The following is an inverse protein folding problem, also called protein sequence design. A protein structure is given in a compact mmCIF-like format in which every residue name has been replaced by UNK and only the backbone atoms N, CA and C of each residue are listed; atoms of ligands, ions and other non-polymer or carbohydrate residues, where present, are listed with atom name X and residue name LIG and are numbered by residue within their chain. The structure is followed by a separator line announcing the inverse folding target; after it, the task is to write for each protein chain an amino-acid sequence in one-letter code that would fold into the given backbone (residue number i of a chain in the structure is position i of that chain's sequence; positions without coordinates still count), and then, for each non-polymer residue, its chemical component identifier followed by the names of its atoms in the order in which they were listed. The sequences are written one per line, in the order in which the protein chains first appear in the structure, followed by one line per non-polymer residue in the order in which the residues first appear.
data_IF_225816311282
#
_entry.id   IF_225816311282
#
_cell.length_a   1.000
_cell.length_b   1.000
_cell.length_c   1.000
_cell.angle_alpha   90.00
_cell.angle_beta   90.00
_cell.angle_gamma   90.00
#
_symmetry.space_group_name_H-M   'P 1'
#
loop_
_entity.id
_entity.type
_entity.pdbx_description
1 polymer ?
#
# COMPACT_ATOMS: atom_id res chain seq x y z
N UNK A 1 13.52 29.43 -3.70
CA UNK A 1 12.43 29.02 -4.24
C UNK A 1 11.06 28.10 -3.32
N UNK A 2 11.18 27.09 -2.37
CA UNK A 2 9.75 26.82 -1.71
C UNK A 2 9.60 28.68 -0.88
N UNK A 3 10.61 28.93 -0.03
CA UNK A 3 9.88 30.07 0.14
C UNK A 3 9.26 31.21 -0.50
N UNK A 4 9.56 31.38 -1.40
CA UNK A 4 8.52 32.69 -2.39
C UNK A 4 7.96 31.68 -3.13
N UNK A 5 7.66 30.14 -3.29
CA UNK A 5 6.06 30.14 -3.07
C UNK A 5 5.11 30.05 -1.88
N UNK A 6 5.52 29.20 -0.97
CA UNK A 6 4.44 29.91 0.25
C UNK A 6 4.30 31.20 0.47
N UNK A 7 5.04 32.42 0.05
CA UNK A 7 4.47 33.36 0.32
C UNK A 7 3.36 34.02 -0.67
N UNK A 8 3.46 33.47 -1.67
CA UNK A 8 2.77 33.52 -2.70
C UNK A 8 0.78 32.74 -2.88
N UNK A 9 1.01 31.49 -1.53
CA UNK A 9 0.21 30.50 -1.53
C UNK A 9 -1.24 31.33 -1.62
N UNK A 10 -1.57 32.02 -1.17
CA UNK A 10 -2.41 32.37 -0.45
C UNK A 10 -3.22 33.24 -1.77
N UNK A 11 -2.47 33.85 -2.65
CA UNK A 11 -2.95 34.09 -4.27
C UNK A 11 -3.51 33.58 -4.83
N UNK A 12 -2.93 32.01 -4.98
CA UNK A 12 -3.88 30.87 -5.48
C UNK A 12 -4.84 30.26 -4.96
N UNK A 13 -4.97 30.39 -4.08
CA UNK A 13 -5.93 29.57 -3.22
C UNK A 13 -7.20 30.54 -3.22
N UNK A 14 -7.36 32.15 -3.71
CA UNK A 14 -8.96 32.56 -3.53
C UNK A 14 -9.00 33.02 -4.76
N UNK A 15 -8.34 33.15 -5.87
CA UNK A 15 -8.70 33.19 -7.36
C UNK A 15 -9.38 32.31 -7.70
N UNK A 16 -8.95 31.18 -7.83
CA UNK A 16 -9.21 30.52 -8.85
C UNK A 16 -10.38 29.12 -8.60
N UNK A 17 -10.66 28.79 -7.86
CA UNK A 17 -11.82 27.91 -7.42
C UNK A 17 -10.91 27.04 -6.26
N UNK A 18 -11.08 27.45 -5.26
CA UNK A 18 -10.16 26.26 -4.14
C UNK A 18 -10.77 24.64 -4.52
N UNK A 19 -9.91 23.82 -3.95
CA UNK A 19 -10.57 22.64 -4.13
C UNK A 19 -11.51 21.75 -2.52
N UNK A 20 -12.22 21.56 -2.49
CA UNK A 20 -13.31 21.12 -1.23
C UNK A 20 -12.22 20.57 -0.42
N UNK A 21 -11.65 20.78 0.54
CA UNK A 21 -10.58 19.94 1.33
C UNK A 21 -11.64 18.94 2.73
N UNK A 22 -13.01 19.73 3.02
CA UNK A 22 -14.20 18.44 3.73
C UNK A 22 -15.26 18.18 2.99
N UNK A 23 -15.37 17.07 2.99
CA UNK A 23 -17.16 16.75 2.34
C UNK A 23 -17.91 16.45 3.87
N UNK A 24 -18.77 16.88 3.48
CA UNK A 24 -19.72 16.08 4.91
C UNK A 24 -20.79 15.93 4.17
N UNK A 25 -20.82 14.16 4.27
CA UNK A 25 -21.88 13.40 3.74
C UNK A 25 -23.36 13.05 4.45
N UNK A 26 -24.21 13.29 4.01
CA UNK A 26 -25.51 12.85 4.04
C UNK A 26 -25.94 11.56 3.55
N UNK A 27 -26.42 10.48 4.18
CA UNK A 27 -26.57 9.22 4.20
C UNK A 27 -28.14 9.65 3.16
N UNK A 28 -28.46 9.12 2.08
CA UNK A 28 -29.93 9.52 1.32
C UNK A 28 -30.72 8.72 1.78
N UNK A 29 -30.18 7.78 2.93
CA UNK A 29 -31.53 6.98 3.44
C UNK A 29 -32.36 7.93 4.84
N UNK A 30 -31.34 8.67 5.36
CA UNK A 30 -32.19 9.81 6.21
C UNK A 30 -33.44 10.49 5.33
N UNK A 31 -33.05 10.91 4.11
CA UNK A 31 -34.05 11.53 3.38
C UNK A 31 -35.06 10.80 2.74
N UNK A 32 -34.71 9.43 2.13
CA UNK A 32 -36.22 8.84 1.68
C UNK A 32 -35.64 7.44 2.62
N UNK A 33 -36.07 7.00 2.82
CA UNK A 33 -37.15 5.58 3.40
C UNK A 33 -36.63 4.53 2.79
N UNK A 34 -36.90 4.77 1.41
CA UNK A 34 -36.93 3.59 -0.09
C UNK A 34 -35.47 2.99 -0.30
N UNK A 35 -34.90 3.93 -0.15
CA UNK A 35 -32.72 4.12 -0.31
C UNK A 35 -32.41 3.30 -0.02
N UNK A 36 -31.16 2.83 -1.13
CA UNK A 36 -30.51 1.94 0.07
C UNK A 36 -29.87 2.60 1.25
N UNK A 37 -29.72 1.37 1.93
CA UNK A 37 -28.74 1.03 3.56
C UNK A 37 -27.83 0.63 3.66
N UNK A 38 -26.75 1.89 4.22
CA UNK A 38 -25.58 0.95 4.21
C UNK A 38 -25.27 -0.20 5.82
N UNK A 39 -26.07 -1.53 4.94
CA UNK A 39 -25.93 -2.58 5.77
C UNK A 39 -24.90 -2.80 6.94
N UNK A 40 -23.90 -2.66 6.41
CA UNK A 40 -22.81 -3.06 7.22
C UNK A 40 -21.96 -2.19 7.86
N UNK A 41 -21.21 -2.20 8.26
CA UNK A 41 -19.68 -1.57 8.81
C UNK A 41 -18.50 -2.73 8.49
N UNK A 42 -17.57 -2.44 8.37
CA UNK A 42 -16.47 -3.14 8.43
C UNK A 42 -15.85 -2.71 10.05
N UNK A 43 -15.32 -4.02 10.05
CA UNK A 43 -14.86 -3.92 11.29
C UNK A 43 -13.34 -3.17 11.63
N UNK A 44 -12.98 -2.74 12.86
CA UNK A 44 -12.16 -1.89 12.42
C UNK A 44 -10.95 -2.63 12.44
N UNK A 45 -10.81 -3.56 13.20
CA UNK A 45 -9.37 -4.68 13.48
C UNK A 45 -9.16 -4.96 11.80
N UNK A 46 -9.87 -5.51 10.91
CA UNK A 46 -9.87 -6.08 9.56
C UNK A 46 -9.07 -4.44 8.91
N UNK A 47 -9.59 -3.36 8.62
CA UNK A 47 -8.71 -2.29 8.43
C UNK A 47 -7.83 -2.42 8.74
N UNK A 48 -7.28 -2.14 10.19
CA UNK A 48 -5.84 -2.14 10.80
C UNK A 48 -5.10 -3.20 10.40
N UNK A 49 -5.37 -4.18 10.09
CA UNK A 49 -4.87 -5.60 9.93
C UNK A 49 -4.14 -5.31 8.07
N UNK A 50 -5.52 -4.62 7.45
CA UNK A 50 -5.08 -4.51 6.17
C UNK A 50 -4.43 -3.24 6.28
N UNK A 51 -4.13 -2.18 6.50
CA UNK A 51 -3.11 -0.73 6.64
C UNK A 51 -1.65 -1.49 6.75
N UNK A 52 -1.84 -2.36 8.05
CA UNK A 52 -0.34 -2.88 8.28
C UNK A 52 -0.06 -3.85 7.21
N UNK A 53 -0.93 -4.72 6.63
CA UNK A 53 -0.07 -5.57 5.47
C UNK A 53 0.36 -5.00 4.62
N UNK A 54 0.05 -3.60 3.85
CA UNK A 54 0.32 -2.45 3.47
C UNK A 54 1.30 -2.03 3.54
N UNK A 55 1.77 -1.43 4.67
CA UNK A 55 2.66 -0.80 5.40
C UNK A 55 3.74 -2.14 5.65
N UNK A 56 3.77 -3.08 5.49
CA UNK A 56 4.98 -3.55 5.64
C UNK A 56 5.61 -4.12 4.51
N UNK A 57 4.77 -4.03 3.40
CA UNK A 57 4.55 -4.43 1.63
C UNK A 57 5.91 -3.21 1.38
N UNK A 58 5.22 -1.71 1.52
CA UNK A 58 5.97 -0.52 1.21
C UNK A 58 7.54 -0.91 2.54
N UNK A 59 7.52 -0.98 3.36
CA UNK A 59 8.88 -0.52 4.25
C UNK A 59 9.88 -2.52 3.50
N UNK A 60 9.11 -3.13 2.84
CA UNK A 60 9.94 -4.30 2.29
C UNK A 60 10.53 -3.46 1.07
N UNK A 61 9.67 -2.99 0.36
CA UNK A 61 10.27 -2.40 -1.33
C UNK A 61 11.41 -1.19 -0.90
N UNK A 62 11.17 -0.74 0.38
CA UNK A 62 12.08 0.70 0.38
C UNK A 62 13.24 -0.38 1.40
N UNK A 63 13.43 -0.92 2.13
CA UNK A 63 14.89 -2.05 2.22
C UNK A 63 15.43 -2.35 0.99
N UNK A 64 14.78 -3.13 -0.17
CA UNK A 64 15.36 -3.85 -1.72
C UNK A 64 15.41 -2.62 -1.83
N UNK A 65 14.99 -1.02 -1.82
CA UNK A 65 15.90 0.11 -2.80
C UNK A 65 16.97 0.36 -2.02
N UNK A 66 17.08 0.18 -0.93
CA UNK A 66 18.41 0.68 -0.12
C UNK A 66 19.51 -0.05 -0.50
N UNK A 67 19.37 -1.52 -0.53
CA UNK A 67 20.00 -2.57 -1.43
C UNK A 67 20.48 -2.10 -2.48
N UNK A 68 19.46 -1.99 -3.77
CA UNK A 68 19.86 -1.14 -4.87
C UNK A 68 20.82 -0.20 -4.87
N UNK A 69 20.84 1.02 -3.95
CA UNK A 69 21.87 1.73 -3.73
C UNK A 69 23.33 1.62 -3.33
N UNK A 70 23.14 0.16 -3.12
CA UNK A 70 25.12 -0.25 -3.18
C UNK A 70 25.62 -0.26 -3.79
N UNK A 71 26.52 0.58 -4.20
CA UNK A 71 27.49 0.70 -5.59
C UNK A 71 28.10 -0.72 -6.19
N UNK A 72 27.57 -1.15 -6.75
CA UNK A 72 27.99 -2.88 -7.66
C UNK A 72 29.32 -3.17 -8.29
N UNK A 73 29.71 -1.81 -8.44
CA UNK A 73 31.51 -1.75 -8.92
C UNK A 73 31.99 -3.06 -9.91
N UNK A 74 30.42 -2.81 -10.69
CA UNK A 74 30.72 -3.76 -12.39
C UNK A 74 29.73 -5.40 -11.93
N UNK A 75 29.51 -5.85 -10.98
CA UNK A 75 28.59 -6.99 -10.54
C UNK A 75 27.25 -6.83 -10.56
N UNK A 76 27.07 -6.27 -12.49
CA UNK A 76 25.61 -6.51 -12.71
C UNK A 76 25.20 -7.75 -12.38
N UNK A 77 25.03 -8.73 -12.55
CA UNK A 77 24.28 -10.10 -12.24
C UNK A 77 23.36 -10.04 -11.28
N UNK A 78 24.30 -9.57 -9.78
CA UNK A 78 23.42 -9.30 -8.40
C UNK A 78 22.81 -8.43 -8.65
N UNK A 79 23.09 -7.03 -9.29
CA UNK A 79 22.06 -6.00 -9.50
C UNK A 79 20.62 -6.22 -10.43
N UNK A 80 21.10 -7.17 -11.23
CA UNK A 80 19.87 -7.78 -12.25
C UNK A 80 19.05 -8.50 -11.14
N UNK A 81 19.91 -9.34 -10.31
CA UNK A 81 18.61 -10.43 -9.77
C UNK A 81 17.79 -9.87 -8.23
N UNK A 82 18.48 -8.45 -7.68
CA UNK A 82 17.86 -7.71 -6.90
C UNK A 82 16.79 -6.89 -7.33
N UNK A 83 17.15 -5.87 -8.84
CA UNK A 83 15.88 -5.69 -9.55
C UNK A 83 14.55 -6.56 -10.23
N UNK A 84 15.21 -7.86 -10.59
CA UNK A 84 13.90 -8.65 -10.45
C UNK A 84 13.52 -8.83 -9.21
N UNK A 85 13.71 -9.04 -8.03
CA UNK A 85 13.49 -9.92 -7.44
C UNK A 85 12.28 -7.93 -6.59
N UNK A 86 12.86 -6.78 -6.71
CA UNK A 86 11.96 -5.85 -5.71
C UNK A 86 10.97 -6.08 -7.12
N UNK A 87 11.06 -6.26 -8.52
CA UNK A 87 9.99 -5.81 -9.48
C UNK A 87 8.80 -7.25 -8.89
N UNK A 88 8.79 -8.01 -8.65
CA UNK A 88 8.28 -9.17 -8.27
C UNK A 88 7.40 -8.72 -7.03
N UNK A 89 8.17 -8.36 -6.03
CA UNK A 89 7.65 -7.71 -4.69
C UNK A 89 6.61 -6.33 -5.10
N UNK A 90 7.33 -5.90 -5.46
CA UNK A 90 5.91 -4.74 -6.22
C UNK A 90 4.93 -4.66 -7.62
N UNK A 91 4.94 -6.19 -7.83
CA UNK A 91 3.74 -6.90 -8.59
C UNK A 91 2.73 -7.32 -7.51
N UNK A 92 3.78 -8.06 -6.78
CA UNK A 92 2.87 -8.83 -5.68
C UNK A 92 1.97 -7.96 -5.07
N UNK A 93 2.25 -6.37 -4.67
CA UNK A 93 1.77 -5.26 -3.65
C UNK A 93 0.60 -4.74 -4.36
N UNK A 94 1.31 -5.23 -5.66
CA UNK A 94 -0.12 -3.95 -6.17
C UNK A 94 -1.70 -5.14 -6.65
N UNK A 95 -1.08 -6.68 -6.37
CA UNK A 95 -2.38 -7.31 -6.69
C UNK A 95 -3.27 -7.74 -5.45
N UNK A 96 -2.01 -8.05 -4.20
CA UNK A 96 -2.52 -7.77 -2.90
C UNK A 96 -3.82 -6.00 -2.75
N UNK A 97 -2.90 -5.25 -3.08
CA UNK A 97 -3.97 -3.80 -3.11
C UNK A 97 -5.48 -4.16 -3.31
N UNK A 98 -5.21 -4.87 -4.96
CA UNK A 98 -6.43 -4.91 -5.78
C UNK A 98 -7.38 -6.18 -4.84
N UNK A 99 -7.06 -7.17 -4.49
CA UNK A 99 -7.82 -8.43 -3.61
C UNK A 99 -8.42 -7.70 -2.72
N UNK A 100 -7.57 -6.97 -1.60
CA UNK A 100 -8.01 -6.09 -0.47
C UNK A 100 -9.33 -5.23 -0.96
N UNK A 101 -9.20 -4.54 -2.10
CA UNK A 101 -10.02 -3.40 -2.49
C UNK A 101 -11.65 -4.45 -2.87
N UNK A 102 -11.43 -5.41 -3.64
CA UNK A 102 -12.36 -6.62 -4.41
C UNK A 102 -12.82 -7.30 -3.13
N UNK A 103 -12.13 -7.70 -1.75
CA UNK A 103 -12.74 -8.45 -0.82
C UNK A 103 -14.02 -7.40 -0.33
N UNK A 104 -13.34 -6.02 0.34
CA UNK A 104 -13.68 -5.43 0.81
C UNK A 104 -15.28 -4.49 0.24
N UNK A 105 -15.14 -4.57 -1.09
CA UNK A 105 -16.28 -4.41 -1.91
C UNK A 105 -17.68 -5.70 -1.55
N UNK A 106 -17.29 -6.98 -1.95
CA UNK A 106 -17.42 -8.41 -1.46
C UNK A 106 -18.41 -8.26 0.20
N UNK A 107 -17.44 -7.92 0.76
CA UNK A 107 -17.96 -7.41 2.22
C UNK A 107 -18.98 -6.69 2.14
N UNK A 108 -18.80 -5.77 1.70
CA UNK A 108 -19.78 -4.16 1.56
C UNK A 108 -20.99 -4.82 0.97
N UNK A 109 -21.36 -5.70 0.52
CA UNK A 109 -22.37 -6.70 -0.73
C UNK A 109 -22.80 -7.42 0.19
N UNK A 110 -22.73 -8.23 0.78
CA UNK A 110 -22.89 -9.69 0.84
C UNK A 110 -22.54 -9.96 2.29
N UNK A 111 -21.71 -8.98 3.49
CA UNK A 111 -21.25 -9.56 4.76
C UNK A 111 -20.06 -10.56 4.77
N UNK A 112 -19.86 -11.23 3.72
CA UNK A 112 -18.67 -12.62 3.54
C UNK A 112 -17.52 -11.00 3.99
N UNK A 113 -16.86 -12.28 5.18
CA UNK A 113 -15.61 -11.83 5.33
C UNK A 113 -14.21 -12.96 4.87
N UNK A 114 -14.94 -14.00 4.78
CA UNK A 114 -13.84 -14.82 3.92
C UNK A 114 -13.05 -14.82 2.75
N UNK A 115 -13.37 -14.00 1.96
CA UNK A 115 -12.35 -13.17 1.19
C UNK A 115 -11.55 -12.22 1.50
N UNK A 116 -11.48 -11.49 3.06
CA UNK A 116 -10.52 -10.78 2.91
C UNK A 116 -9.70 -11.36 4.08
N UNK A 117 -10.66 -12.43 4.53
CA UNK A 117 -9.53 -13.39 6.18
C UNK A 117 -8.40 -14.49 4.86
N UNK A 118 -9.18 -15.06 3.65
CA UNK A 118 -8.32 -15.63 2.65
C UNK A 118 -7.08 -14.54 2.16
N UNK A 119 -7.44 -13.59 1.88
CA UNK A 119 -6.01 -12.35 1.49
C UNK A 119 -5.17 -11.87 2.38
N UNK A 120 -5.57 -12.15 3.81
CA UNK A 120 -4.22 -11.97 4.73
C UNK A 120 -3.74 -13.08 5.41
N UNK A 121 -4.37 -14.45 4.98
CA UNK A 121 -3.20 -15.65 4.81
C UNK A 121 -2.85 -15.77 3.98
N UNK A 122 -3.47 -15.57 2.86
CA UNK A 122 -2.25 -15.47 1.50
C UNK A 122 -1.24 -14.59 1.96
N UNK A 123 -1.02 -13.75 2.18
CA UNK A 123 0.12 -12.70 2.33
C UNK A 123 0.80 -13.23 3.62
N UNK A 124 -0.11 -13.95 4.84
CA UNK A 124 1.33 -14.37 5.70
C UNK A 124 2.13 -15.69 5.71
N UNK A 125 1.30 -16.74 4.52
CA UNK A 125 1.98 -17.89 3.63
C UNK A 125 2.67 -17.55 2.53
N UNK A 126 2.69 -16.28 2.53
CA UNK A 126 3.82 -16.00 1.16
C UNK A 126 5.40 -16.02 1.34
N UNK A 127 6.17 -15.90 0.74
CA UNK A 127 7.52 -15.37 0.59
C UNK A 127 7.94 -14.06 0.82
N UNK A 128 6.42 -13.31 0.44
CA UNK A 128 6.35 -11.67 0.27
C UNK A 128 6.35 -11.02 1.58
N UNK A 129 6.06 -12.17 3.05
CA UNK A 129 5.55 -11.49 4.16
C UNK A 129 7.20 -10.89 5.08
N UNK A 130 7.28 -10.02 5.23
CA UNK A 130 7.57 -8.91 5.88
C UNK A 130 9.87 -9.52 6.77
N UNK A 131 9.35 -10.59 7.30
CA UNK A 131 10.57 -11.32 7.52
C UNK A 131 11.49 -12.03 6.38
N UNK A 132 10.62 -12.76 5.58
CA UNK A 132 11.25 -13.60 4.82
C UNK A 132 11.77 -12.35 3.53
N UNK A 133 11.49 -11.16 3.47
CA UNK A 133 11.86 -10.12 2.41
C UNK A 133 13.13 -9.38 3.27
N UNK A 134 13.24 -9.39 4.71
CA UNK A 134 14.26 -8.69 5.46
C UNK A 134 15.66 -9.38 5.69
N UNK A 135 15.01 -11.15 5.48
CA UNK A 135 16.21 -11.67 5.39
C UNK A 135 17.15 -12.32 4.34
N UNK A 136 16.10 -12.23 3.36
CA UNK A 136 16.76 -12.00 1.69
C UNK A 136 17.17 -10.40 1.38
N UNK A 137 16.69 -9.76 2.10
CA UNK A 137 17.67 -8.13 2.02
C UNK A 137 18.86 -8.15 2.86
N UNK A 138 19.04 -8.34 3.92
CA UNK A 138 19.89 -9.24 4.48
C UNK A 138 21.12 -10.11 3.81
N UNK A 139 20.44 -10.88 3.19
CA UNK A 139 21.65 -12.06 2.06
C UNK A 139 22.50 -11.44 1.31
N UNK A 140 21.67 -10.25 0.65
CA UNK A 140 21.82 -9.72 -0.58
C UNK A 140 23.04 -9.25 -0.34
N UNK A 141 22.30 -8.05 1.04
CA UNK A 141 23.64 -7.17 1.50
C UNK A 141 24.93 -7.70 1.92
N UNK A 142 24.92 -9.35 2.43
CA UNK A 142 25.95 -9.85 2.96
C UNK A 142 26.42 -10.38 1.68
N UNK A 143 26.21 -10.51 0.45
CA UNK A 143 26.61 -11.06 -0.93
C UNK A 143 27.48 -9.35 -1.36
N UNK A 144 26.90 -8.65 -1.54
CA UNK A 144 27.56 -7.20 -2.54
C UNK A 144 28.89 -7.27 -1.02
N UNK A 145 28.85 -7.23 0.05
CA UNK A 145 30.27 -6.70 1.18
C UNK A 145 31.14 -7.57 1.06
N UNK A 146 31.01 -8.92 0.65
CA UNK A 146 32.33 -9.84 0.91
C UNK A 146 32.38 -9.98 -0.61
N UNK A 147 32.27 -9.23 -1.35
CA UNK A 147 32.66 -9.51 -2.79
C UNK A 147 33.52 -8.39 -3.05
#
# INVERSE_FOLDING_TARGET
EAISFLKRLHQHGIGDGGVPMDLVMVPIAWLDSNAAKVVRKIEQSKVDEALRILNELDESLELMNDVLEIKTHGFLAWERLVKFERTALRSYQNNVSLDIAGALDTYADTGDIVPLTDVFTSYYSSEFRKSIVQENVETRRDEIINL
#
